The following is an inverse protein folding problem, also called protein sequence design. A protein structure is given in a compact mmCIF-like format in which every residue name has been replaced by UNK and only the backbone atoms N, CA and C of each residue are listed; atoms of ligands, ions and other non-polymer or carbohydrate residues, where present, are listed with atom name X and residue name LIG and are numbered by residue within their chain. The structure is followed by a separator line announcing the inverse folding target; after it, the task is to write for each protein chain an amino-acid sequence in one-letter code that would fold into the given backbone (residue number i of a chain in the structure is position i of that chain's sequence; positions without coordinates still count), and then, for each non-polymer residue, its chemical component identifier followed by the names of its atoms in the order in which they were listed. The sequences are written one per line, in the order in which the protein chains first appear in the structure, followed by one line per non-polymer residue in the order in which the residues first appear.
data_IF_596681346875
#
_entry.id   IF_596681346875
#
_cell.length_a   1.000
_cell.length_b   1.000
_cell.length_c   1.000
_cell.angle_alpha   90.00
_cell.angle_beta   90.00
_cell.angle_gamma   90.00
#
_symmetry.space_group_name_H-M   'P 1'
#
loop_
_entity.id
_entity.type
_entity.pdbx_description
1 polymer ?
#
# COMPACT_ATOMS: atom_id res chain seq x y z
N UNK A 1 -21.10 -30.95 -17.66
CA UNK A 1 -19.36 -30.66 -17.33
C UNK A 1 -19.26 -29.47 -16.78
N UNK A 2 -18.43 -29.44 -15.52
CA UNK A 2 -18.41 -28.18 -14.63
C UNK A 2 -18.56 -27.07 -15.22
N UNK A 3 -18.71 -25.72 -14.54
CA UNK A 3 -18.63 -24.54 -14.73
C UNK A 3 -17.38 -24.14 -14.03
N UNK A 4 -16.67 -23.17 -14.22
CA UNK A 4 -15.52 -22.29 -13.84
C UNK A 4 -16.11 -21.15 -13.44
N UNK A 5 -16.42 -20.18 -12.44
CA UNK A 5 -16.77 -18.75 -11.67
C UNK A 5 -15.14 -18.30 -12.47
N UNK A 6 -15.53 -16.93 -13.17
CA UNK A 6 -14.40 -16.02 -13.42
C UNK A 6 -14.65 -15.32 -12.35
N UNK A 7 -13.86 -15.73 -11.18
CA UNK A 7 -13.74 -14.59 -9.58
C UNK A 7 -13.04 -13.74 -10.32
N UNK A 8 -13.91 -12.47 -10.31
CA UNK A 8 -12.82 -11.15 -10.30
C UNK A 8 -11.70 -10.83 -9.36
N UNK A 9 -10.45 -10.92 -9.42
CA UNK A 9 -9.32 -11.08 -8.80
C UNK A 9 -8.88 -9.51 -8.73
N UNK A 10 -10.08 -8.80 -8.43
CA UNK A 10 -9.45 -6.99 -8.52
C UNK A 10 -8.31 -6.95 -7.78
N UNK A 11 -6.87 -7.25 -8.01
CA UNK A 11 -5.60 -7.21 -7.21
C UNK A 11 -5.21 -5.45 -6.83
N UNK A 12 -6.25 -4.45 -5.96
CA UNK A 12 -5.27 -3.37 -5.70
C UNK A 12 -4.18 -3.13 -6.42
N UNK A 13 -4.51 -2.54 -6.81
CA UNK A 13 -2.83 -1.54 -7.92
C UNK A 13 -2.05 -0.13 -7.00
N UNK A 14 -0.70 0.08 -7.14
CA UNK A 14 -0.24 0.99 -6.19
C UNK A 14 -1.01 2.05 -6.51
N UNK A 15 -1.35 2.64 -7.95
CA UNK A 15 -2.27 3.70 -7.63
C UNK A 15 -3.48 3.99 -7.14
N UNK A 16 -4.32 3.13 -6.90
CA UNK A 16 -5.52 2.99 -6.65
C UNK A 16 -5.21 3.40 -4.62
N UNK A 17 -4.16 3.36 -4.45
CA UNK A 17 -3.68 3.59 -2.56
C UNK A 17 -2.92 4.96 -2.50
N UNK A 18 -2.84 5.38 -3.51
CA UNK A 18 -2.27 6.52 -3.40
C UNK A 18 -2.98 7.80 -3.38
N UNK A 19 -2.71 8.91 -1.84
CA UNK A 19 -3.69 9.95 -1.32
C UNK A 19 -4.30 9.03 -0.22
N UNK A 20 -4.47 7.70 -0.24
CA UNK A 20 -4.73 7.12 1.18
C UNK A 20 -3.77 7.44 2.41
N UNK A 21 -4.92 7.50 3.73
CA UNK A 21 -4.08 7.33 4.66
C UNK A 21 -4.26 6.02 5.36
N UNK A 22 -3.41 6.08 6.50
CA UNK A 22 -3.01 4.50 6.95
C UNK A 22 -2.78 4.48 8.12
N UNK A 23 -3.03 3.65 8.78
CA UNK A 23 -1.81 3.43 10.44
C UNK A 23 -0.66 2.43 9.72
N UNK A 24 0.36 2.40 10.44
CA UNK A 24 1.29 1.00 10.84
C UNK A 24 0.73 0.10 11.75
N UNK A 25 -0.14 -0.90 11.54
CA UNK A 25 -0.74 -1.35 12.17
C UNK A 25 -1.82 -1.14 13.08
N UNK A 26 -2.17 -1.68 13.95
CA UNK A 26 -3.22 -1.48 15.12
C UNK A 26 -3.04 -0.58 15.87
N UNK A 27 -1.97 0.07 15.69
CA UNK A 27 -1.08 1.14 16.76
C UNK A 27 -0.30 1.90 16.57
N UNK A 28 0.20 1.74 15.65
CA UNK A 28 1.56 2.82 15.14
C UNK A 28 0.95 3.89 14.76
N UNK A 29 2.03 4.87 13.48
CA UNK A 29 1.50 6.05 13.53
C UNK A 29 0.71 6.50 12.30
N UNK A 30 -0.07 7.02 12.10
CA UNK A 30 -0.65 7.49 11.12
C UNK A 30 0.25 8.18 9.81
N UNK A 31 0.02 7.79 8.47
CA UNK A 31 0.87 7.84 7.14
C UNK A 31 -0.47 8.40 6.03
N UNK A 32 0.52 8.91 5.13
CA UNK A 32 0.00 9.52 4.01
C UNK A 32 0.47 8.52 2.98
N UNK A 33 -0.15 7.66 1.64
CA UNK A 33 0.62 7.27 0.67
C UNK A 33 0.91 8.52 -0.15
N UNK A 34 2.29 8.44 -0.55
CA UNK A 34 2.37 9.91 -1.54
C UNK A 34 1.89 9.38 -3.02
N UNK A 35 2.43 8.09 -3.56
CA UNK A 35 2.12 7.17 -4.19
C UNK A 35 4.14 6.37 -5.21
N UNK A 36 3.98 5.90 -6.15
CA UNK A 36 5.37 5.12 -6.47
C UNK A 36 6.79 5.49 -6.11
N UNK A 37 7.68 4.84 -5.41
CA UNK A 37 8.90 5.51 -5.52
C UNK A 37 9.87 4.72 -6.49
N UNK A 38 10.10 3.09 -6.76
CA UNK A 38 10.35 2.18 -7.72
C UNK A 38 9.90 1.02 -7.50
N UNK A 39 9.90 0.21 -8.73
CA UNK A 39 9.84 -1.25 -8.43
C UNK A 39 11.29 -1.58 -8.11
N UNK A 40 11.36 -2.47 -7.32
CA UNK A 40 12.35 -2.98 -6.67
C UNK A 40 13.34 -3.95 -7.72
N UNK A 41 14.19 -4.54 -7.90
CA UNK A 41 14.88 -5.69 -9.00
C UNK A 41 14.33 -6.85 -8.38
N UNK A 42 13.77 -6.97 -7.93
CA UNK A 42 13.00 -8.30 -6.80
C UNK A 42 11.50 -8.69 -7.28
N UNK A 43 10.21 -7.64 -7.81
CA UNK A 43 9.20 -7.38 -7.96
C UNK A 43 8.54 -7.01 -6.91
N UNK A 44 9.15 -6.70 -5.87
CA UNK A 44 8.43 -5.66 -4.79
C UNK A 44 8.07 -3.97 -4.89
N UNK A 45 7.43 -3.63 -5.47
CA UNK A 45 6.49 -1.97 -5.50
C UNK A 45 7.28 -1.79 -4.09
N UNK A 46 7.95 -0.82 -4.28
CA UNK A 46 8.33 0.39 -3.18
C UNK A 46 7.21 1.86 -3.09
N UNK A 47 6.68 2.42 -2.04
CA UNK A 47 5.56 3.26 -1.95
C UNK A 47 6.50 4.28 -1.11
N UNK A 48 6.13 5.80 -2.08
CA UNK A 48 6.86 6.71 -0.82
C UNK A 48 5.33 6.81 0.22
N UNK A 49 5.74 7.21 1.24
CA UNK A 49 4.86 7.49 2.36
C UNK A 49 5.07 8.82 3.12
N UNK A 50 4.54 9.81 3.75
CA UNK A 50 4.48 10.99 4.81
C UNK A 50 4.27 9.97 5.85
N UNK A 51 4.68 10.07 7.25
CA UNK A 51 4.09 9.98 7.95
C UNK A 51 4.20 11.44 9.22
N UNK A 52 3.11 11.34 9.60
CA UNK A 52 2.46 12.65 10.34
C UNK A 52 3.29 12.99 11.17
N UNK A 53 3.41 11.69 12.51
CA UNK A 53 3.97 11.94 13.57
C UNK A 53 5.47 13.05 13.77
N UNK A 54 6.19 12.19 12.57
CA UNK A 54 8.04 12.36 12.60
C UNK A 54 8.18 13.49 11.48
N UNK A 55 7.36 13.62 10.33
CA UNK A 55 7.30 14.38 9.18
C UNK A 55 8.48 13.87 8.16
N UNK A 56 8.44 12.17 8.47
CA UNK A 56 9.57 11.95 7.17
C UNK A 56 8.87 11.31 6.27
N UNK A 57 9.41 11.47 5.18
CA UNK A 57 9.51 10.89 4.06
C UNK A 57 10.52 9.55 3.90
N UNK A 58 9.95 8.32 3.34
CA UNK A 58 10.63 7.12 3.49
C UNK A 58 9.98 6.38 2.33
N UNK A 59 10.60 5.07 2.00
CA UNK A 59 10.41 4.13 1.54
C UNK A 59 9.55 3.09 1.71
N UNK A 60 7.84 2.50 1.58
CA UNK A 60 7.29 1.66 2.23
C UNK A 60 7.02 0.40 0.94
N UNK A 61 7.18 -1.16 1.33
CA UNK A 61 6.35 -1.79 0.85
C UNK A 61 4.69 -1.81 0.40
N UNK A 62 4.86 -2.02 -0.45
CA UNK A 62 3.42 -1.77 -1.42
C UNK A 62 2.10 -3.08 -0.55
N UNK A 63 2.79 -4.07 0.05
CA UNK A 63 2.71 -5.48 -0.01
C UNK A 63 2.24 -5.00 1.85
N UNK A 64 2.64 -4.25 2.44
CA UNK A 64 2.93 -3.51 4.28
C UNK A 64 1.53 -2.42 4.06
N UNK A 65 1.67 -1.91 3.31
CA UNK A 65 0.24 -1.08 2.92
C UNK A 65 -1.11 -1.62 2.79
N UNK A 66 -0.90 -2.30 2.06
CA UNK A 66 -2.50 -3.05 1.56
C UNK A 66 -2.94 -4.01 3.12
N UNK A 67 -1.74 -4.08 3.77
CA UNK A 67 -2.53 -4.92 5.16
C UNK A 67 -2.61 -3.98 6.20
N UNK A 68 -2.60 -2.62 6.03
CA UNK A 68 -2.54 -1.90 7.13
C UNK A 68 -3.86 -1.00 7.01
N UNK A 69 -4.49 -0.94 8.43
CA UNK A 69 -5.98 -0.26 8.16
C UNK A 69 -5.92 1.09 7.62
N UNK A 70 -7.34 1.46 6.89
CA UNK A 70 -7.79 2.71 6.40
C UNK A 70 -7.25 3.79 8.02
N UNK A 71 -7.27 4.83 8.06
CA UNK A 71 -7.53 5.72 9.07
C UNK A 71 -8.54 6.60 8.70
#
# INVERSE_FOLDING_TARGET
MLRQLNISTYKISPEQVKNTFRRFGPYGPVYQVIGISRESNEGEILMNIHIFETKENLEYPFSHILNDPLE
#
